data_IF_813884605492
#
_entry.id   IF_813884605492
#
_cell.length_a   1.000
_cell.length_b   1.000
_cell.length_c   1.000
_cell.angle_alpha   90.00
_cell.angle_beta   90.00
_cell.angle_gamma   90.00
#
_symmetry.space_group_name_H-M   'P 1'
#
loop_
_entity.id
_entity.type
_entity.pdbx_description
1 polymer ?
#
# COMPACT_ATOMS: atom_id res chain seq x y z
N UNK A 1 -11.97 1.90 -9.88
CA UNK A 1 -12.12 0.25 -9.77
C UNK A 1 -11.17 0.33 -11.43
N UNK A 2 -11.61 0.75 -12.66
CA UNK A 2 -10.76 0.42 -13.40
C UNK A 2 -9.44 1.33 -13.70
N UNK A 3 -9.07 2.41 -13.09
CA UNK A 3 -7.62 2.89 -12.78
C UNK A 3 -6.38 2.03 -12.39
N UNK A 4 -7.09 1.05 -11.12
CA UNK A 4 -6.39 0.54 -10.06
C UNK A 4 -6.17 -0.68 -11.15
N UNK A 5 -7.30 -1.66 -11.87
CA UNK A 5 -7.06 -2.75 -12.45
C UNK A 5 -5.75 -2.36 -13.97
N UNK A 6 -6.13 -1.07 -14.36
CA UNK A 6 -5.32 -0.80 -15.42
C UNK A 6 -3.20 -0.39 -15.06
N UNK A 7 -3.49 0.18 -13.30
CA UNK A 7 -2.19 0.37 -13.14
C UNK A 7 -1.61 -1.03 -12.92
N UNK A 8 -2.18 -1.93 -12.45
CA UNK A 8 -1.86 -3.18 -12.53
C UNK A 8 -1.54 -3.78 -13.37
N UNK A 9 -1.97 -3.55 -14.49
CA UNK A 9 -1.43 -4.18 -15.96
C UNK A 9 -0.49 -3.69 -16.43
N UNK A 10 -0.20 -2.32 -16.05
CA UNK A 10 1.04 -1.45 -16.73
C UNK A 10 2.22 -2.25 -15.98
N UNK A 11 2.14 -1.88 -14.34
CA UNK A 11 3.37 -2.68 -13.85
C UNK A 11 3.70 -4.12 -14.07
N UNK A 12 2.53 -4.92 -14.71
CA UNK A 12 2.77 -6.40 -15.29
C UNK A 12 3.49 -6.65 -16.28
N UNK A 13 3.68 -5.26 -16.90
CA UNK A 13 4.37 -5.66 -18.20
C UNK A 13 6.09 -5.39 -17.86
N UNK A 14 6.73 -4.44 -17.14
CA UNK A 14 7.63 -4.07 -16.34
C UNK A 14 8.11 -5.29 -15.49
N UNK A 15 7.35 -6.35 -14.96
CA UNK A 15 8.59 -7.65 -14.26
C UNK A 15 8.23 -8.42 -15.09
N UNK A 16 10.26 -8.83 -14.70
CA UNK A 16 11.26 -9.66 -15.33
C UNK A 16 10.91 -10.88 -15.48
N UNK A 17 10.15 -11.21 -14.46
CA UNK A 17 9.96 -12.82 -14.01
C UNK A 17 9.85 -13.82 -15.22
N UNK A 18 10.28 -14.38 -15.62
CA UNK A 18 9.73 -15.33 -16.87
C UNK A 18 8.82 -16.51 -16.11
N UNK A 19 8.52 -16.59 -15.16
CA UNK A 19 7.86 -17.51 -14.61
C UNK A 19 6.41 -17.17 -14.55
N UNK A 20 5.71 -16.01 -14.42
CA UNK A 20 4.11 -15.31 -14.18
C UNK A 20 3.72 -14.86 -16.13
N UNK A 21 2.59 -15.54 -16.01
CA UNK A 21 1.48 -15.50 -17.31
C UNK A 21 1.22 -14.01 -16.84
N UNK A 22 1.60 -13.28 -18.15
CA UNK A 22 1.14 -11.64 -17.99
C UNK A 22 -0.34 -11.63 -17.85
N UNK A 23 -1.34 -11.09 -17.23
CA UNK A 23 -2.65 -11.15 -17.04
C UNK A 23 -3.08 -10.32 -18.48
N UNK A 24 -3.86 -10.89 -18.84
CA UNK A 24 -4.89 -10.45 -20.05
C UNK A 24 -6.11 -9.43 -19.61
N UNK A 25 -6.22 -8.29 -20.44
CA UNK A 25 -7.26 -6.93 -20.32
C UNK A 25 -8.44 -7.80 -19.94
N UNK A 26 -9.24 -9.22 -20.41
CA UNK A 26 -10.43 -9.37 -20.77
C UNK A 26 -10.57 -10.28 -18.92
N UNK A 27 -9.48 -10.82 -18.63
CA UNK A 27 -8.99 -11.48 -17.09
C UNK A 27 -8.85 -10.81 -16.12
N UNK A 28 -8.53 -9.66 -16.71
CA UNK A 28 -8.25 -8.46 -15.37
C UNK A 28 -9.71 -7.50 -15.09
N UNK A 29 -10.52 -7.42 -16.41
CA UNK A 29 -11.92 -6.75 -16.08
C UNK A 29 -12.75 -7.95 -15.35
N UNK A 30 -12.16 -9.07 -15.53
CA UNK A 30 -13.36 -10.26 -15.06
C UNK A 30 -12.84 -10.18 -13.38
N UNK A 31 -12.06 -10.43 -13.43
CA UNK A 31 -11.53 -10.61 -11.88
C UNK A 31 -11.65 -8.95 -10.94
N UNK A 32 -11.43 -7.86 -11.63
CA UNK A 32 -11.37 -6.36 -10.74
C UNK A 32 -13.20 -6.61 -10.75
N UNK A 33 -13.85 -6.84 -11.79
CA UNK A 33 -15.23 -6.42 -11.74
C UNK A 33 -15.15 -4.70 -11.89
N UNK A 34 -14.48 -4.33 -12.70
CA UNK A 34 -14.59 -2.59 -12.57
C UNK A 34 -15.56 -2.11 -13.46
N UNK A 35 -16.67 -2.92 -13.53
CA UNK A 35 -17.70 -2.27 -14.64
C UNK A 35 -17.34 -1.63 -15.90
N UNK A 36 -16.70 -1.88 -16.63
CA UNK A 36 -16.21 -1.17 -17.99
C UNK A 36 -15.58 -2.93 -18.96
N UNK A 37 -15.13 -2.55 -20.28
CA UNK A 37 -14.95 -3.77 -21.37
C UNK A 37 -13.34 -3.67 -21.15
N UNK A 38 -12.70 -4.86 -21.50
CA UNK A 38 -12.04 -4.60 -21.87
C UNK A 38 -11.05 -3.46 -22.68
N UNK A 39 -11.98 -2.96 -23.86
CA UNK A 39 -11.33 -1.69 -24.63
C UNK A 39 -11.15 -0.52 -23.38
N UNK A 40 -12.22 -0.57 -22.99
CA UNK A 40 -12.35 0.57 -21.28
C UNK A 40 -11.17 0.83 -20.51
N UNK A 41 -10.58 -0.70 -20.02
CA UNK A 41 -9.60 -0.70 -19.75
C UNK A 41 -8.12 0.14 -20.71
N UNK A 42 -8.19 -0.79 -21.91
CA UNK A 42 -6.98 -0.52 -22.72
C UNK A 42 -6.96 0.80 -23.22
N UNK A 43 -7.74 1.82 -23.17
CA UNK A 43 -7.86 3.55 -23.12
C UNK A 43 -7.37 4.21 -21.82
N UNK A 44 -7.83 3.59 -21.04
CA UNK A 44 -7.64 3.56 -19.58
C UNK A 44 -5.78 3.97 -19.51
N UNK A 45 -4.97 2.49 -19.54
CA UNK A 45 -4.08 2.18 -19.79
C UNK A 45 -3.49 3.38 -20.74
N UNK A 46 -3.62 3.85 -22.00
CA UNK A 46 -3.46 4.82 -22.50
C UNK A 46 -3.04 5.95 -22.20
N UNK A 47 -4.35 6.38 -21.48
CA UNK A 47 -4.11 7.94 -20.39
C UNK A 47 -3.72 7.64 -19.67
N UNK A 48 -3.60 6.64 -18.57
CA UNK A 48 -2.12 6.64 -17.38
C UNK A 48 -1.07 6.93 -18.59
N UNK A 49 -0.09 6.18 -19.38
CA UNK A 49 0.69 6.21 -19.79
C UNK A 49 1.33 7.67 -20.56
N UNK A 50 -0.69 8.08 -20.60
CA UNK A 50 -0.10 9.99 -21.57
C UNK A 50 0.18 10.60 -20.20
N UNK A 51 -0.46 10.38 -18.80
CA UNK A 51 -0.44 11.04 -18.08
C UNK A 51 1.20 11.57 -16.91
N UNK A 52 1.51 9.96 -17.34
CA UNK A 52 2.83 9.71 -16.54
C UNK A 52 4.39 10.54 -17.74
N UNK A 53 4.05 10.24 -18.95
CA UNK A 53 4.58 10.93 -19.93
C UNK A 53 5.84 10.00 -20.17
N UNK A 54 6.36 9.70 -21.68
CA UNK A 54 7.36 9.05 -21.59
C UNK A 54 9.02 8.29 -20.98
N UNK A 55 9.85 9.95 -20.59
CA UNK A 55 10.28 10.05 -19.38
C UNK A 55 9.89 9.09 -17.62
N UNK A 56 9.04 9.29 -17.55
CA UNK A 56 8.38 8.37 -16.26
C UNK A 56 8.02 7.33 -16.23
N UNK A 57 7.77 7.02 -17.79
CA UNK A 57 7.55 5.18 -18.16
C UNK A 57 9.04 4.87 -18.65
N UNK A 58 9.72 5.09 -18.90
CA UNK A 58 11.22 5.10 -19.60
C UNK A 58 12.27 4.40 -17.82
N UNK A 59 11.53 5.75 -17.19
CA UNK A 59 12.25 5.34 -15.68
C UNK A 59 11.58 4.22 -14.96
N UNK A 60 10.48 4.24 -14.86
CA UNK A 60 10.14 3.02 -14.24
C UNK A 60 10.57 1.51 -14.64
N UNK A 61 10.49 1.18 -16.36
CA UNK A 61 10.98 -0.09 -16.98
C UNK A 61 12.21 0.01 -17.13
N UNK A 62 13.05 0.80 -16.64
CA UNK A 62 14.86 0.53 -16.59
C UNK A 62 14.87 0.45 -15.32
N UNK A 63 14.73 0.91 -14.05
CA UNK A 63 14.97 0.66 -12.97
C UNK A 63 13.98 1.43 -12.04
N UNK A 64 13.01 0.72 -11.59
CA UNK A 64 11.66 1.00 -10.72
C UNK A 64 12.15 0.41 -9.32
N UNK A 65 12.83 1.03 -7.87
CA UNK A 65 13.51 0.74 -6.71
C UNK A 65 12.32 0.63 -5.66
N UNK A 66 12.14 -0.45 -5.14
CA UNK A 66 10.94 -0.55 -4.50
C UNK A 66 11.35 -0.17 -2.97
N UNK A 67 10.80 -0.35 -1.95
CA UNK A 67 10.89 -0.38 -0.42
C UNK A 67 11.33 -1.41 -0.07
N UNK A 68 11.00 -2.85 -0.84
CA UNK A 68 11.94 -4.16 -1.18
C UNK A 68 13.05 -4.15 -1.27
N UNK A 69 13.03 -3.51 -2.61
CA UNK A 69 14.99 -3.55 -2.71
C UNK A 69 15.69 -2.91 -2.12
N UNK A 70 15.25 -1.61 -1.53
CA UNK A 70 16.26 -1.01 -0.52
C UNK A 70 16.49 -1.55 0.87
N UNK A 71 15.06 -1.97 1.06
CA UNK A 71 15.21 -3.52 2.32
C UNK A 71 16.11 -4.45 2.26
N UNK A 72 16.58 -5.20 0.87
CA UNK A 72 17.35 -5.75 0.31
C UNK A 72 19.06 -5.67 0.34
N UNK A 73 18.79 -4.29 0.05
CA UNK A 73 20.37 -3.48 0.28
C UNK A 73 20.51 -3.11 1.84
N UNK A 74 19.60 -2.72 2.48
CA UNK A 74 19.76 -2.46 3.60
C UNK A 74 20.31 -3.42 4.48
N UNK A 75 19.98 -5.05 4.14
CA UNK A 75 20.14 -5.99 5.15
C UNK A 75 21.43 -6.19 5.17
N UNK A 76 22.51 -5.98 4.12
CA UNK A 76 23.43 -6.67 3.88
C UNK A 76 24.19 -5.93 4.99
N UNK A 77 23.82 -4.66 5.56
CA UNK A 77 24.53 -3.95 6.54
C UNK A 77 24.41 -3.99 7.80
N UNK A 78 23.33 -5.06 8.12
CA UNK A 78 22.78 -5.38 9.53
C UNK A 78 23.10 -6.50 9.71
N UNK A 79 24.13 -7.35 9.07
CA UNK A 79 24.16 -8.84 9.35
C UNK A 79 25.60 -8.83 10.28
N UNK A 80 25.57 -9.27 11.41
CA UNK A 80 26.65 -9.36 12.55
C UNK A 80 27.90 -10.27 11.82
N UNK A 81 28.96 -9.86 11.85
CA UNK A 81 30.52 -10.34 11.86
C UNK A 81 30.51 -11.47 12.07
N UNK A 82 29.92 -12.02 12.78
CA UNK A 82 30.47 -13.79 13.56
C UNK A 82 29.54 -14.50 12.26
N UNK A 83 28.61 -14.44 11.64
CA UNK A 83 28.19 -14.95 10.35
C UNK A 83 28.90 -15.13 9.10
N UNK A 84 30.01 -14.22 8.67
CA UNK A 84 30.41 -14.25 7.65
C UNK A 84 31.94 -15.33 7.42
N UNK A 85 32.22 -16.00 8.95
CA UNK A 85 33.12 -16.89 9.10
C UNK A 85 32.80 -18.73 8.72
N UNK A 86 30.90 -18.62 8.11
CA UNK A 86 30.79 -20.43 7.47
C UNK A 86 30.18 -19.96 6.37
N UNK A 87 30.10 -18.82 5.79
CA UNK A 87 29.80 -18.98 4.45
C UNK A 87 30.40 -18.74 3.30
N UNK A 88 31.01 -19.44 2.54
CA UNK A 88 32.15 -19.19 1.17
C UNK A 88 31.52 -18.27 0.34
N UNK A 89 32.04 -17.14 0.45
CA UNK A 89 32.08 -15.85 -0.39
C UNK A 89 31.02 -15.94 -1.65
N UNK A 90 29.69 -16.39 -1.71
CA UNK A 90 29.36 -15.70 -2.69
C UNK A 90 28.64 -14.21 -2.20
N UNK A 91 29.38 -12.98 -3.08
CA UNK A 91 29.20 -11.69 -2.69
C UNK A 91 27.80 -11.40 -2.91
N UNK A 92 26.58 -12.10 -3.72
CA UNK A 92 25.76 -11.44 -4.15
C UNK A 92 24.46 -12.21 -3.64
N UNK A 93 24.23 -12.53 -2.19
CA UNK A 93 23.13 -13.53 -1.70
C UNK A 93 21.90 -12.30 -1.15
N UNK A 94 21.55 -11.41 -1.62
CA UNK A 94 20.65 -10.40 -1.20
C UNK A 94 19.51 -11.57 -0.58
N UNK A 95 19.52 -11.23 0.86
CA UNK A 95 18.61 -11.72 1.59
C UNK A 95 17.21 -11.69 1.33
N UNK A 96 16.46 -12.79 1.32
CA UNK A 96 15.13 -12.58 0.99
C UNK A 96 14.25 -11.91 1.60
N UNK A 97 13.56 -11.14 1.77
CA UNK A 97 13.35 -9.92 2.85
C UNK A 97 11.44 -11.20 3.28
N UNK A 98 11.65 -11.23 5.29
CA UNK A 98 10.72 -11.88 5.53
C UNK A 98 9.37 -11.68 4.88
N UNK A 99 8.59 -12.37 4.93
CA UNK A 99 7.19 -12.24 4.05
C UNK A 99 6.27 -11.15 5.94
N UNK A 100 6.58 -11.27 6.63
CA UNK A 100 6.29 -10.64 8.19
C UNK A 100 6.67 -8.94 7.62
N UNK A 101 7.66 -8.72 7.39
CA UNK A 101 8.19 -7.15 6.68
C UNK A 101 7.56 -6.64 5.34
N UNK A 102 7.40 -7.99 4.43
CA UNK A 102 6.76 -8.02 3.04
C UNK A 102 4.96 -7.55 3.71
N UNK A 103 4.33 -8.23 4.62
CA UNK A 103 3.00 -7.64 5.04
C UNK A 103 3.00 -6.31 5.40
N UNK A 104 3.97 -5.63 6.16
CA UNK A 104 3.80 -4.65 6.65
C UNK A 104 4.23 -3.03 5.87
N UNK A 105 4.85 -3.46 4.51
CA UNK A 105 4.62 -2.67 3.42
C UNK A 105 3.71 -2.75 3.16
N UNK A 106 2.81 -4.13 2.78
CA UNK A 106 1.86 -3.98 2.20
C UNK A 106 0.82 -3.00 2.82
N UNK A 107 0.35 -3.43 4.25
CA UNK A 107 0.00 -2.43 5.21
C UNK A 107 0.11 -0.83 4.88
N UNK A 108 1.58 -0.63 5.09
CA UNK A 108 1.88 0.87 4.67
C UNK A 108 1.42 1.38 3.48
N UNK A 109 1.32 0.78 2.69
CA UNK A 109 1.65 1.16 1.12
C UNK A 109 -0.54 1.49 0.73
N UNK A 110 -1.21 0.93 1.64
CA UNK A 110 -2.64 1.01 1.68
C UNK A 110 -2.67 2.04 2.31
N UNK A 111 -1.95 3.10 3.30
CA UNK A 111 -2.19 4.04 3.77
C UNK A 111 -1.44 5.00 2.89
N UNK A 112 -2.79 6.49 2.44
CA UNK A 112 -2.53 7.58 1.83
C UNK A 112 -1.17 8.49 2.17
N UNK A 113 -1.09 8.51 3.83
CA UNK A 113 0.03 9.19 4.14
C UNK A 113 1.00 8.74 3.99
N UNK A 114 1.45 7.25 3.99
CA UNK A 114 2.64 6.65 3.99
C UNK A 114 3.44 6.48 2.63
N UNK A 115 2.53 6.26 2.25
CA UNK A 115 2.69 6.06 0.44
C UNK A 115 3.40 7.41 -0.15
N UNK A 116 3.30 8.87 0.43
CA UNK A 116 4.08 9.79 -0.04
C UNK A 116 5.15 9.91 -0.12
N UNK A 117 5.97 9.22 1.16
CA UNK A 117 7.16 8.70 1.33
C UNK A 117 8.08 8.30 0.23
N UNK A 118 9.14 8.63 -0.25
CA UNK A 118 10.25 7.54 -0.59
C UNK A 118 10.28 6.29 -0.21
N UNK A 119 10.35 5.54 -1.33
CA UNK A 119 10.63 4.12 -0.63
C UNK A 119 11.64 3.85 0.04
N UNK A 120 12.46 4.21 -0.30
CA UNK A 120 13.86 4.22 0.89
C UNK A 120 13.97 4.96 2.15
N UNK A 121 13.16 5.92 1.97
CA UNK A 121 12.73 6.65 3.50
C UNK A 121 11.89 5.37 4.43
N UNK A 122 10.70 4.85 3.37
CA UNK A 122 10.11 3.99 4.15
C UNK A 122 10.95 2.86 4.26
N UNK A 123 11.80 1.93 4.09
CA UNK A 123 12.74 1.10 4.02
C UNK A 123 13.18 1.54 5.50
N UNK A 124 14.03 2.47 6.01
CA UNK A 124 15.11 3.21 7.23
C UNK A 124 13.95 3.38 8.00
N UNK A 125 12.57 4.02 7.82
CA UNK A 125 11.39 3.88 9.02
C UNK A 125 10.94 2.62 9.21
N UNK A 126 10.73 1.26 8.52
CA UNK A 126 10.49 0.11 8.92
C UNK A 126 11.87 -0.55 9.73
N UNK A 127 12.75 -0.27 9.06
CA UNK A 127 14.00 -0.87 10.09
C UNK A 127 14.20 -0.04 11.19
N UNK A 128 13.70 1.15 11.65
CA UNK A 128 13.72 1.94 12.50
C UNK A 128 12.59 1.76 13.52
N UNK A 129 11.59 1.59 13.27
CA UNK A 129 10.18 0.38 13.90
C UNK A 129 11.03 -0.41 14.30
N UNK A 130 11.66 -1.63 13.59
CA UNK A 130 11.62 -2.95 14.18
C UNK A 130 13.45 -2.68 14.97
N UNK A 131 13.85 -1.90 15.38
CA UNK A 131 14.83 -1.85 15.90
C UNK A 131 14.26 -1.14 17.67
N UNK A 132 13.01 -0.15 17.26
CA UNK A 132 12.52 0.15 18.64
C UNK A 132 12.03 -0.78 19.33
N UNK A 133 11.14 -1.85 18.53
CA UNK A 133 10.50 -2.81 19.23
C UNK A 133 11.01 -4.06 19.67
N UNK A 134 12.38 -4.04 19.34
CA UNK A 134 13.19 -5.29 20.01
C UNK A 134 14.02 -4.99 21.22
N UNK A 135 13.98 -3.49 20.86
CA UNK A 135 14.42 -2.88 22.44
C UNK A 135 13.51 -2.77 23.54
N UNK A 136 12.15 -2.50 22.97
CA UNK A 136 10.99 -2.81 23.56
C UNK A 136 10.04 -4.26 24.83
N UNK A 137 10.60 -4.85 23.77
CA UNK A 137 9.52 -6.43 24.02
C UNK A 137 10.31 -7.51 23.74
N UNK A 138 10.29 -8.88 24.26
CA UNK A 138 10.60 -10.35 24.41
C UNK A 138 12.05 -10.92 24.29
N UNK A 139 12.46 -11.04 24.88
CA UNK A 139 13.35 -12.24 24.99
C UNK A 139 12.58 -13.64 24.21
N UNK A 140 12.84 -14.12 23.07
CA UNK A 140 12.98 -15.67 22.48
C UNK A 140 11.57 -15.43 20.83
N UNK A 141 11.55 -13.77 20.53
CA UNK A 141 10.82 -14.36 19.08
C UNK A 141 11.94 -14.21 17.85
N UNK A 142 11.54 -15.43 16.98
CA UNK A 142 12.70 -16.11 16.21
C UNK A 142 12.94 -14.85 14.84
N UNK A 143 12.95 -13.31 15.19
CA UNK A 143 13.09 -12.61 14.77
C UNK A 143 14.47 -11.20 14.50
N UNK A 144 15.18 -12.09 15.00
CA UNK A 144 16.59 -11.52 14.88
C UNK A 144 17.31 -11.83 13.48
N UNK A 145 16.39 -10.63 12.29
CA UNK A 145 16.45 -10.68 10.95
C UNK A 145 17.87 -9.48 10.39
N UNK A 146 18.17 -8.75 11.10
CA UNK A 146 18.93 -7.74 11.60
C UNK A 146 19.38 -7.08 12.49
N UNK A 147 20.41 -6.89 12.82
CA UNK A 147 21.00 -6.02 14.24
C UNK A 147 21.33 -4.61 13.82
N UNK A 148 20.32 -3.72 13.69
CA UNK A 148 21.02 -2.32 13.49
C UNK A 148 20.82 -1.54 15.02
N UNK A 149 21.69 -0.84 15.15
CA UNK A 149 22.09 0.40 15.77
C UNK A 149 21.23 1.83 15.12
N UNK A 150 20.48 2.39 16.26
CA UNK A 150 20.09 3.99 15.73
C UNK A 150 21.56 4.86 15.02
N UNK A 151 22.65 4.98 15.20
CA UNK A 151 23.42 5.04 14.12
C UNK A 151 23.63 4.17 13.31
N UNK A 152 23.78 3.57 13.08
CA UNK A 152 23.88 2.63 11.69
C UNK A 152 22.78 3.20 10.61
N UNK A 153 21.56 3.09 11.26
CA UNK A 153 20.09 3.50 9.96
C UNK A 153 20.69 5.17 10.18
N UNK A 154 21.66 6.00 11.50
CA UNK A 154 21.32 7.37 10.75
C UNK A 154 22.42 7.29 9.70
N UNK A 155 23.26 6.84 9.61
CA UNK A 155 24.61 6.47 8.66
C UNK A 155 24.13 6.11 7.31
N UNK A 156 22.99 5.15 7.21
CA UNK A 156 22.52 4.80 6.25
C UNK A 156 21.77 5.76 5.46
N UNK A 157 20.93 6.38 6.40
CA UNK A 157 20.32 7.74 5.41
C UNK A 157 21.00 9.09 5.28
N UNK A 158 22.03 9.15 5.87
CA UNK A 158 23.38 10.24 5.05
C UNK A 158 23.60 9.65 3.58
N UNK A 159 24.17 8.29 3.98
CA UNK A 159 24.75 7.62 2.68
C UNK A 159 23.44 7.88 1.03
N UNK A 160 21.97 7.41 1.70
CA UNK A 160 21.18 7.37 0.52
C UNK A 160 20.37 9.29 0.50
N UNK A 161 21.18 10.16 1.35
CA UNK A 161 20.71 11.81 0.94
C UNK A 161 19.02 11.71 1.77
N UNK A 162 18.97 11.51 2.25
CA UNK A 162 17.51 11.15 3.04
C UNK A 162 17.44 11.86 4.60
N UNK A 163 16.61 12.53 4.74
CA UNK A 163 16.81 13.31 5.83
C UNK A 163 16.47 12.53 6.88
N UNK A 164 16.61 12.85 8.34
CA UNK A 164 16.56 12.16 9.47
C UNK A 164 15.02 12.65 9.54
N UNK A 165 14.33 13.68 9.59
CA UNK A 165 13.49 14.03 9.53
C UNK A 165 12.00 13.69 9.36
N UNK A 166 12.70 13.35 7.61
CA UNK A 166 11.93 12.57 7.13
C UNK A 166 11.07 10.86 7.55
N UNK A 167 12.62 10.57 7.70
CA UNK A 167 12.51 8.87 8.37
C UNK A 167 11.55 8.99 9.79
N UNK A 168 11.54 9.83 10.82
CA UNK A 168 11.49 9.77 11.68
C UNK A 168 9.76 10.10 11.54
N UNK A 169 9.19 11.52 10.65
CA UNK A 169 7.95 11.19 10.27
C UNK A 169 7.59 10.18 9.59
N UNK A 170 7.88 9.07 9.12
CA UNK A 170 7.48 8.75 8.12
C UNK A 170 7.85 7.32 9.06
N UNK A 171 8.56 6.55 10.33
CA UNK A 171 8.00 5.70 11.25
C UNK A 171 6.79 6.06 12.19
N UNK A 172 6.22 7.56 12.22
CA UNK A 172 5.45 8.24 12.90
C UNK A 172 4.12 7.43 12.35
N UNK A 173 4.29 7.97 11.36
CA UNK A 173 2.69 8.00 10.16
C UNK A 173 2.68 5.56 10.53
N UNK A 174 3.73 5.31 9.96
CA UNK A 174 3.76 4.46 9.72
C UNK A 174 2.94 3.47 10.93
N UNK A 175 3.79 3.50 12.17
CA UNK A 175 3.44 3.23 13.60
C UNK A 175 2.13 3.28 13.54
N UNK A 176 1.02 4.59 13.24
CA UNK A 176 -0.10 4.74 13.19
C UNK A 176 -0.74 4.13 12.49
N UNK A 177 -0.45 3.93 11.04
CA UNK A 177 -0.90 3.14 10.03
C UNK A 177 -1.11 1.28 10.51
N UNK A 178 0.05 0.89 11.05
CA UNK A 178 -0.13 -0.29 11.74
C UNK A 178 -0.86 -0.62 12.63
N UNK A 179 -0.91 0.58 13.32
CA UNK A 179 -1.87 0.32 15.19
C UNK A 179 -3.23 0.32 14.65
N UNK A 180 -3.77 1.22 13.46
CA UNK A 180 -5.22 1.48 12.94
C UNK A 180 -5.77 0.10 12.02
N UNK A 181 -4.58 -0.84 11.13
CA UNK A 181 -4.97 -1.66 10.84
C UNK A 181 -5.03 -3.44 11.83
N UNK A 182 -4.15 -3.06 12.85
CA UNK A 182 -4.36 -3.98 13.86
C UNK A 182 -5.75 -3.63 14.66
N UNK A 183 -5.79 -2.96 14.90
CA UNK A 183 -7.77 -2.86 15.54
C UNK A 183 -8.74 -2.72 15.19
N UNK A 184 -8.65 -2.57 13.67
CA UNK A 184 -9.85 -2.75 12.23
C UNK A 184 -9.62 -4.14 11.85
N UNK A 185 -8.48 -5.09 11.95
CA UNK A 185 -8.93 -6.49 11.60
C UNK A 185 -7.92 -7.65 12.02
N UNK A 186 -9.06 -8.27 12.92
CA UNK A 186 -8.56 -9.73 13.06
C UNK A 186 -7.91 -10.29 11.38
N UNK A 187 -6.83 -10.30 11.15
CA UNK A 187 -6.60 -11.03 10.05
C UNK A 187 -6.30 -12.56 10.50
N UNK A 188 -6.72 -13.29 10.35
CA UNK A 188 -6.61 -14.41 10.41
C UNK A 188 -5.79 -15.29 9.10
N UNK A 189 -4.80 -15.52 9.84
CA UNK A 189 -3.36 -15.64 8.51
C UNK A 189 -3.95 -16.13 7.16
N UNK A 190 -4.47 -15.34 5.95
CA UNK A 190 -5.19 -15.93 5.12
C UNK A 190 -3.70 -16.89 4.39
N UNK A 191 -3.67 -18.05 4.15
CA UNK A 191 -2.31 -18.65 3.50
C UNK A 191 -2.12 -18.83 2.15
N UNK A 192 -1.30 -18.12 1.65
CA UNK A 192 -0.68 -17.60 0.47
C UNK A 192 -1.55 -18.36 -1.06
N UNK A 193 -1.99 -19.74 -0.63
CA UNK A 193 -2.41 -20.42 -1.28
C UNK A 193 -3.71 -19.92 -2.16
N UNK A 194 -4.33 -18.53 -1.53
CA UNK A 194 -5.69 -17.79 -1.86
C UNK A 194 -5.24 -16.82 -3.12
N UNK A 195 -4.20 -17.06 -3.94
CA UNK A 195 -4.09 -16.75 -5.52
C UNK A 195 -5.62 -16.52 -5.88
N UNK A 196 -5.84 -15.38 -6.58
CA UNK A 196 -6.68 -15.62 -7.61
C UNK A 196 -8.29 -15.76 -7.63
N UNK A 197 -8.94 -15.36 -6.85
CA UNK A 197 -10.71 -15.85 -7.57
C UNK A 197 -11.41 -16.47 -5.99
N UNK A 198 -11.39 -16.54 -4.61
CA UNK A 198 -12.37 -16.98 -3.98
C UNK A 198 -12.28 -16.17 -2.71
N UNK A 199 -12.23 -14.88 -2.59
CA UNK A 199 -12.41 -13.95 -1.25
C UNK A 199 -14.27 -13.86 -1.89
N UNK A 200 -14.80 -14.65 -0.63
CA UNK A 200 -16.52 -14.69 -0.91
C UNK A 200 -16.85 -13.11 -0.35
N UNK A 201 -17.05 -12.56 -1.77
CA UNK A 201 -17.64 -11.27 -1.72
C UNK A 201 -17.94 -10.42 -0.84
N UNK A 202 -17.75 -8.87 -0.55
CA UNK A 202 -18.33 -8.34 0.23
C UNK A 202 -19.32 -8.22 -0.17
N UNK A 203 -20.30 -8.64 -0.32
CA UNK A 203 -21.84 -8.59 -0.68
C UNK A 203 -22.33 -8.37 0.36
N UNK A 204 -22.63 -6.95 0.53
CA UNK A 204 -23.77 -6.57 1.47
C UNK A 204 -24.87 -7.84 0.83
N UNK A 205 -25.17 -8.66 1.12
CA UNK A 205 -25.97 -9.74 0.59
C UNK A 205 -26.86 -9.67 1.90
N UNK A 206 -27.69 -8.57 1.56
CA UNK A 206 -29.00 -8.79 2.42
C UNK A 206 -29.76 -10.04 2.27
N UNK A 207 -30.46 -10.72 3.60
CA UNK A 207 -30.81 -11.74 3.91
C UNK A 207 -32.05 -12.14 2.75
N UNK A 208 -32.28 -13.12 2.61
CA UNK A 208 -32.94 -13.09 1.20
C UNK A 208 -35.25 -12.56 1.78
N UNK A 209 -34.49 -12.49 2.72
CA UNK A 209 -36.08 -11.95 3.51
C UNK A 209 -36.14 -10.01 3.40
N UNK A 210 -34.76 -9.79 3.50
CA UNK A 210 -34.33 -8.13 3.51
C UNK A 210 -34.68 -8.15 2.25
N UNK A 211 -34.42 -8.59 0.91
CA UNK A 211 -33.98 -8.37 -0.18
C UNK A 211 -35.50 -8.28 -0.68
N UNK A 212 -36.30 -9.11 -0.15
CA UNK A 212 -38.02 -9.22 -0.72
C UNK A 212 -38.77 -8.28 0.22
N UNK A 213 -38.13 -7.72 1.52
CA UNK A 213 -38.55 -6.69 1.73
C UNK A 213 -38.44 -5.65 1.32
N UNK A 214 -36.97 -5.17 0.63
CA UNK A 214 -36.89 -3.90 -0.33
C UNK A 214 -37.55 -3.97 -1.55
N UNK A 215 -38.11 -5.00 -1.85
CA UNK A 215 -38.24 -5.31 -3.11
C UNK A 215 -40.00 -5.22 -3.44
N UNK A 216 -40.49 -4.79 -1.80
CA UNK A 216 -42.05 -5.00 -1.91
C UNK A 216 -41.96 -3.28 -0.87
N UNK A 217 -41.37 -2.80 -0.66
CA UNK A 217 -41.33 -1.51 -0.14
C UNK A 217 -41.77 -0.26 -1.05
N UNK A 218 -42.78 0.64 -1.17
CA UNK A 218 -42.73 2.11 -1.60
C UNK A 218 -41.96 2.76 -1.58
N UNK A 219 -40.88 2.86 -2.40
CA UNK A 219 -39.67 3.80 -2.06
C UNK A 219 -40.46 5.13 -1.12
N UNK A 220 -39.72 5.31 -0.23
CA UNK A 220 -39.74 6.40 1.36
C UNK A 220 -40.16 7.17 0.39
N UNK A 221 -41.03 8.37 0.72
CA UNK A 221 -42.01 9.57 0.78
C UNK A 221 -40.94 10.76 1.37
N UNK A 222 -39.38 10.47 1.25
CA UNK A 222 -38.63 11.39 1.74
C UNK A 222 -38.18 12.32 0.34
N UNK A 223 -38.39 13.58 0.37
CA UNK A 223 -37.72 14.65 -0.10
C UNK A 223 -36.33 14.14 -0.83
N UNK A 224 -36.05 13.84 -1.82
CA UNK A 224 -34.56 13.33 -2.39
C UNK A 224 -33.87 14.71 -1.93
N UNK A 225 -33.06 15.37 -1.36
CA UNK A 225 -32.20 16.63 -1.36
C UNK A 225 -31.86 16.42 -2.33
N UNK A 226 -31.97 17.28 -3.12
CA UNK A 226 -31.34 17.38 -4.79
C UNK A 226 -29.76 18.74 -4.32
N UNK A 227 -29.04 18.39 -4.85
CA UNK A 227 -28.25 19.46 -5.28
C UNK A 227 -28.08 20.79 -4.89
N UNK A 228 -29.08 21.37 -5.50
CA UNK A 228 -29.69 22.87 -5.29
C UNK A 228 -29.97 23.39 -3.77
N UNK A 229 -30.27 22.40 -2.39
CA UNK A 229 -30.65 22.70 -1.40
C UNK A 229 -29.00 22.15 -0.51
N UNK A 230 -28.29 22.36 -1.05
CA UNK A 230 -27.19 22.05 -0.37
C UNK A 230 -26.48 23.78 -0.38
N UNK A 231 -26.59 24.31 -1.46
CA UNK A 231 -26.27 25.81 -1.58
C UNK A 231 -26.97 26.58 -0.68
N UNK A 232 -28.14 26.39 -0.74
CA UNK A 232 -28.96 27.29 0.24
C UNK A 232 -28.63 27.46 1.63
N UNK A 233 -28.18 25.95 2.04
CA UNK A 233 -27.85 25.66 3.71
C UNK A 233 -26.58 26.41 3.69
N UNK A 234 -25.63 26.26 2.58
CA UNK A 234 -24.31 27.17 3.04
C UNK A 234 -24.35 28.91 2.67
N UNK A 235 -25.43 29.04 1.93
CA UNK A 235 -25.85 30.59 1.69
C UNK A 235 -26.21 30.59 3.26
N UNK A 236 -27.68 30.34 3.63
CA UNK A 236 -27.88 30.59 4.94
C UNK A 236 -26.92 30.24 6.06
N UNK A 237 -25.87 29.50 6.07
CA UNK A 237 -24.92 29.85 6.94
C UNK A 237 -23.67 31.07 6.71
N UNK A 238 -23.88 31.45 5.88
CA UNK A 238 -22.89 32.74 5.07
C UNK A 238 -23.67 34.26 5.84
N UNK A 239 -25.22 34.42 5.75
CA UNK A 239 -25.53 35.33 5.89
C UNK A 239 -26.07 35.66 7.58
N UNK A 240 -26.38 34.70 8.32
CA UNK A 240 -26.14 34.50 9.37
C UNK A 240 -24.96 34.40 10.69
N UNK A 241 -23.73 34.53 9.84
CA UNK A 241 -22.73 35.08 10.13
C UNK A 241 -22.29 36.04 10.11
N UNK A 242 -22.90 36.77 9.28
CA UNK A 242 -22.65 38.41 8.87
C UNK A 242 -23.47 39.12 10.01
N UNK A 243 -24.72 38.77 10.58
CA UNK A 243 -25.23 39.38 11.48
C UNK A 243 -25.39 39.55 12.97
N UNK A 244 -23.77 38.89 12.99
CA UNK A 244 -23.03 39.26 14.83
C UNK A 244 -22.52 40.43 14.56
N UNK A 245 -22.48 41.28 14.02
CA UNK A 245 -21.20 42.46 13.81
C UNK A 245 -22.09 43.50 13.78
N UNK A 246 -22.72 43.86 14.70
CA UNK A 246 -23.51 45.78 15.41
C UNK A 246 -23.60 44.97 16.95
#
# INVERSE_FOLDING_TARGET
MCVAAACYYITSKFERSSEHVSPTPESLVTLSRCGGTAADLTRMVEIILTKLGPSSVAAIGACSATAIDFLSIFSSFGIPFASYQNESRNQNSWLPVPISICRQIEIALVSSEVSCFRPSCLALALLNHLCFNSAVGSLGSADDWLQFHTSDLYNLSLICNISWTDVVACSSTLKEALTKTSGSYTVQDYPSSRLLGSSPPLVWTLSRRTQRSISTSSPPALSTITEVDEERVLLNDIFSNMDLGL
#
